data_IF_059981310503
#
_entry.id   IF_059981310503
#
_cell.length_a   1.000
_cell.length_b   1.000
_cell.length_c   1.000
_cell.angle_alpha   90.00
_cell.angle_beta   90.00
_cell.angle_gamma   90.00
#
_symmetry.space_group_name_H-M   'P 1'
#
loop_
_entity.id
_entity.type
_entity.pdbx_description
1 polymer ?
#
# COMPACT_ATOMS: atom_id res chain seq x y z
N UNK A 1 -23.68 -27.75 -29.73
CA UNK A 1 -22.79 -27.29 -29.89
C UNK A 1 -22.56 -25.94 -28.71
N UNK A 2 -21.96 -26.64 -27.64
CA UNK A 2 -20.99 -25.22 -26.95
C UNK A 2 -19.92 -25.89 -26.31
N UNK A 3 -18.81 -25.57 -27.04
CA UNK A 3 -17.34 -25.98 -27.18
C UNK A 3 -17.01 -24.50 -26.01
N UNK A 4 -16.38 -25.12 -24.89
CA UNK A 4 -15.19 -24.07 -24.47
C UNK A 4 -14.92 -24.92 -22.87
N UNK A 5 -14.33 -26.16 -23.09
CA UNK A 5 -13.92 -25.90 -21.82
C UNK A 5 -12.26 -25.91 -22.20
N UNK A 6 -11.91 -24.67 -21.01
CA UNK A 6 -10.79 -25.02 -19.93
C UNK A 6 -10.64 -24.02 -18.78
N UNK A 7 -11.43 -23.83 -17.89
CA UNK A 7 -11.15 -23.14 -16.50
C UNK A 7 -11.24 -24.54 -15.58
N UNK A 8 -10.06 -25.07 -15.16
CA UNK A 8 -10.14 -25.55 -13.98
C UNK A 8 -10.07 -24.80 -12.99
N UNK A 9 -11.57 -24.81 -12.44
CA UNK A 9 -11.85 -24.59 -11.14
C UNK A 9 -11.41 -25.22 -9.94
N UNK A 10 -10.81 -24.62 -9.32
CA UNK A 10 -10.12 -25.49 -8.25
C UNK A 10 -10.88 -25.73 -7.13
N UNK A 11 -10.92 -27.65 -7.40
CA UNK A 11 -11.75 -28.24 -6.25
C UNK A 11 -11.61 -27.23 -4.85
N UNK A 12 -13.33 -27.03 -4.75
CA UNK A 12 -13.41 -26.17 -3.47
C UNK A 12 -12.75 -24.65 -3.27
N UNK A 13 -11.77 -24.61 -4.39
CA UNK A 13 -11.37 -23.20 -4.09
C UNK A 13 -10.09 -22.65 -2.94
N UNK A 14 -9.32 -22.99 -2.61
CA UNK A 14 -8.33 -22.47 -1.58
C UNK A 14 -8.02 -21.35 -0.94
N UNK A 15 -8.21 -20.64 -1.87
CA UNK A 15 -7.70 -19.87 -2.53
C UNK A 15 -8.04 -18.32 -1.52
N UNK A 16 -7.93 -17.28 -1.12
CA UNK A 16 -8.13 -16.09 -0.62
C UNK A 16 -9.70 -14.94 -1.39
N UNK A 17 -10.05 -14.14 -1.35
CA UNK A 17 -11.07 -13.10 -1.63
C UNK A 17 -10.23 -12.57 -3.38
N UNK A 18 -10.34 -12.25 -3.99
CA UNK A 18 -9.88 -11.51 -5.10
C UNK A 18 -8.22 -12.59 -5.61
N UNK A 19 -8.00 -13.54 -4.94
CA UNK A 19 -6.88 -14.64 -5.37
C UNK A 19 -6.96 -15.35 -6.59
N UNK A 20 -6.35 -15.46 -7.58
CA UNK A 20 -6.08 -16.32 -8.78
C UNK A 20 -5.89 -17.71 -8.28
N UNK A 21 -6.81 -18.56 -8.90
CA UNK A 21 -6.19 -20.27 -8.45
C UNK A 21 -6.16 -20.74 -9.84
N UNK A 22 -4.59 -21.65 -9.82
CA UNK A 22 -4.55 -22.55 -10.97
C UNK A 22 -3.89 -23.76 -10.04
N UNK A 23 -4.00 -25.13 -10.89
CA UNK A 23 -3.39 -26.05 -10.75
C UNK A 23 -2.31 -26.35 -11.46
N UNK A 24 -1.03 -26.72 -10.41
CA UNK A 24 0.09 -27.22 -10.95
C UNK A 24 0.48 -28.27 -12.34
N UNK A 25 1.27 -28.81 -12.38
CA UNK A 25 1.00 -30.38 -13.12
C UNK A 25 1.02 -31.49 -12.31
N UNK A 26 1.14 -31.18 -11.09
CA UNK A 26 0.42 -32.54 -9.76
C UNK A 26 -0.67 -32.43 -9.95
N UNK A 27 -1.44 -31.22 -10.35
CA UNK A 27 -3.29 -31.11 -10.13
C UNK A 27 -3.18 -30.88 -8.47
N UNK A 28 -2.07 -30.15 -7.70
CA UNK A 28 -1.97 -28.92 -6.66
C UNK A 28 -2.86 -28.15 -7.22
N UNK A 29 -3.68 -26.81 -6.04
CA UNK A 29 -4.26 -25.64 -6.52
C UNK A 29 -3.01 -24.70 -5.70
N UNK A 30 -2.53 -24.12 -7.01
CA UNK A 30 -1.58 -22.88 -6.31
C UNK A 30 -2.36 -21.41 -6.40
N UNK A 31 -2.51 -20.75 -5.05
CA UNK A 31 -2.97 -19.67 -5.41
C UNK A 31 -1.98 -17.89 -5.43
N UNK A 32 -2.23 -17.38 -6.20
CA UNK A 32 -1.33 -16.20 -6.58
C UNK A 32 -2.47 -14.66 -6.62
N UNK A 33 -1.89 -13.87 -6.33
CA UNK A 33 -2.55 -12.12 -6.83
C UNK A 33 -2.74 -12.15 -8.31
N UNK A 34 -3.75 -12.32 -8.80
CA UNK A 34 -3.64 -11.31 -9.99
C UNK A 34 -3.36 -9.89 -10.46
N UNK A 35 -2.49 -9.80 -11.98
CA UNK A 35 -1.93 -9.05 -12.25
C UNK A 35 -2.43 -7.19 -11.52
N UNK A 36 -1.42 -6.44 -10.94
CA UNK A 36 -2.06 -5.67 -10.34
C UNK A 36 -3.05 -5.35 -8.78
N UNK A 37 -2.65 -6.48 -8.29
CA UNK A 37 -3.11 -7.20 -6.74
C UNK A 37 -1.67 -7.10 -5.80
N UNK A 38 -2.48 -6.52 -4.70
CA UNK A 38 -1.16 -6.85 -3.57
C UNK A 38 -1.69 -7.71 -2.29
N UNK A 39 -1.24 -8.54 -1.12
CA UNK A 39 -1.59 -9.22 -0.16
C UNK A 39 -1.12 -10.29 -0.20
N UNK A 40 -2.01 -11.15 0.07
CA UNK A 40 -1.61 -12.86 0.87
C UNK A 40 -3.07 -13.57 -0.16
N UNK A 41 -2.43 -14.19 -1.11
CA UNK A 41 -3.06 -15.02 -2.37
C UNK A 41 -4.37 -15.83 -0.80
N UNK A 42 -3.77 -16.48 -0.16
CA UNK A 42 -4.69 -17.51 0.87
C UNK A 42 -5.93 -17.24 1.21
N UNK A 43 -5.91 -15.51 1.80
CA UNK A 43 -6.61 -14.52 2.67
C UNK A 43 -7.61 -13.66 1.62
N UNK A 44 -6.57 -12.26 0.66
CA UNK A 44 -6.59 -11.29 0.15
C UNK A 44 -6.09 -10.55 -0.18
N UNK A 45 -6.50 -10.53 -1.95
CA UNK A 45 -5.50 -9.68 -2.75
C UNK A 45 -6.20 -8.45 -3.03
N UNK A 46 -5.95 -7.24 -2.75
CA UNK A 46 -5.91 -5.66 -2.78
C UNK A 46 -5.66 -5.05 -4.02
N UNK A 47 -5.99 -5.01 -4.92
CA UNK A 47 -6.12 -3.55 -5.94
C UNK A 47 -5.56 -2.14 -4.98
N UNK A 48 -4.05 -2.53 -5.04
CA UNK A 48 -3.41 -0.90 -4.11
C UNK A 48 -3.76 0.26 -5.07
N UNK A 49 -4.38 1.54 -4.26
CA UNK A 49 -3.78 2.79 -5.10
C UNK A 49 -2.53 2.63 -5.46
N UNK A 50 -1.61 3.07 -4.97
CA UNK A 50 -0.58 2.81 -5.71
C UNK A 50 0.58 1.84 -5.23
N UNK A 51 1.49 1.55 -6.19
CA UNK A 51 2.75 0.43 -5.38
C UNK A 51 4.10 1.52 -5.49
N UNK A 52 4.14 2.75 -5.94
CA UNK A 52 4.99 3.41 -5.75
C UNK A 52 5.00 4.87 -5.49
N UNK A 53 5.83 5.75 -4.74
CA UNK A 53 5.33 7.06 -4.37
C UNK A 53 4.50 8.12 -5.74
N UNK A 54 5.69 7.49 -6.75
CA UNK A 54 5.30 8.30 -8.12
C UNK A 54 3.56 8.00 -8.39
N UNK A 55 3.37 6.81 -7.87
CA UNK A 55 1.64 6.87 -8.52
C UNK A 55 0.68 7.88 -7.69
N UNK A 56 1.42 8.21 -6.82
CA UNK A 56 0.46 9.44 -5.38
C UNK A 56 0.85 11.07 -6.10
N UNK A 57 0.14 11.99 -5.70
CA UNK A 57 0.31 13.40 -5.83
C UNK A 57 1.15 13.59 -5.24
N UNK A 58 2.17 15.15 -5.66
CA UNK A 58 3.39 15.41 -5.07
C UNK A 58 3.53 15.29 -3.50
N UNK A 59 2.13 15.87 -3.05
CA UNK A 59 1.88 16.16 -1.38
C UNK A 59 1.94 14.69 -0.58
N UNK A 60 1.84 13.39 -1.03
CA UNK A 60 1.47 12.14 -0.88
C UNK A 60 2.86 11.26 -1.13
N UNK A 61 2.48 10.04 -0.35
CA UNK A 61 3.32 8.75 -0.56
C UNK A 61 2.76 7.24 -0.28
N UNK A 62 3.45 7.02 -1.06
CA UNK A 62 2.70 5.07 -0.72
C UNK A 62 3.15 4.43 0.31
N UNK A 63 2.32 4.05 0.90
CA UNK A 63 2.22 3.44 2.28
C UNK A 63 1.19 2.13 2.00
N UNK A 64 1.51 1.05 2.35
CA UNK A 64 0.94 -0.28 2.08
C UNK A 64 0.01 -0.30 1.19
N UNK A 65 -0.30 0.20 -0.17
CA UNK A 65 -0.99 0.29 -1.14
C UNK A 65 -1.97 1.52 -1.21
N UNK A 66 -1.38 2.48 -0.44
CA UNK A 66 -2.38 3.97 -0.51
C UNK A 66 -1.61 4.94 -0.50
N UNK A 67 -2.44 6.00 -0.98
CA UNK A 67 -1.73 7.50 -1.58
C UNK A 67 -1.90 8.14 0.19
N UNK A 68 -1.16 8.33 0.73
CA UNK A 68 -1.48 9.10 2.25
C UNK A 68 -0.43 10.05 2.51
N UNK A 69 -0.82 11.24 3.29
CA UNK A 69 0.23 11.99 3.74
C UNK A 69 0.95 11.44 4.59
N UNK A 70 2.22 11.93 4.32
CA UNK A 70 3.45 11.18 4.91
C UNK A 70 3.53 11.70 6.31
N UNK A 71 2.78 13.36 6.64
CA UNK A 71 2.83 14.52 7.49
C UNK A 71 2.22 13.90 8.65
N UNK A 72 1.04 13.08 8.49
CA UNK A 72 0.27 12.82 9.39
C UNK A 72 0.88 11.84 10.70
N UNK A 73 2.28 11.10 10.48
CA UNK A 73 3.01 10.01 11.34
C UNK A 73 4.46 10.31 11.42
N UNK A 74 5.01 11.69 11.22
CA UNK A 74 6.55 12.19 10.99
C UNK A 74 6.85 13.34 11.68
N UNK A 75 5.86 14.49 12.45
CA UNK A 75 6.24 15.54 12.89
C UNK A 75 6.54 15.18 14.27
N UNK A 76 7.26 16.08 14.83
CA UNK A 76 7.80 16.18 16.77
C UNK A 76 6.27 16.92 16.99
N UNK A 77 6.32 17.30 18.28
CA UNK A 77 4.92 18.14 19.26
C UNK A 77 5.38 19.34 18.74
N UNK A 78 4.07 19.80 18.56
CA UNK A 78 4.50 21.44 18.35
C UNK A 78 4.81 21.81 16.26
N UNK A 79 5.64 20.93 15.93
CA UNK A 79 6.22 21.33 14.72
C UNK A 79 5.28 21.15 13.35
N UNK A 80 5.42 21.96 12.62
CA UNK A 80 4.65 22.13 11.02
C UNK A 80 5.38 20.91 10.37
N UNK A 81 4.60 20.40 9.43
CA UNK A 81 4.82 19.30 8.60
C UNK A 81 4.20 20.23 6.94
N UNK A 82 5.74 20.05 6.01
CA UNK A 82 4.94 20.06 4.59
C UNK A 82 5.34 18.89 3.82
N UNK A 83 4.80 18.55 3.00
CA UNK A 83 5.24 17.06 2.02
C UNK A 83 6.35 17.87 1.21
N UNK A 84 7.42 17.26 0.88
CA UNK A 84 8.19 18.14 -0.72
C UNK A 84 8.56 16.51 -1.38
N UNK A 85 7.90 15.92 -2.85
CA UNK A 85 8.48 14.67 -3.23
C UNK A 85 8.03 13.75 -2.74
N UNK A 86 7.05 13.43 -1.96
CA UNK A 86 6.72 12.40 -1.47
C UNK A 86 6.75 12.04 0.08
N UNK A 87 7.70 13.33 0.55
CA UNK A 87 8.76 12.56 2.20
C UNK A 87 8.60 14.46 2.81
N UNK A 88 7.99 14.19 4.39
CA UNK A 88 7.72 15.21 5.60
C UNK A 88 8.74 15.39 5.72
N UNK A 89 8.49 17.34 5.57
CA UNK A 89 9.57 18.25 5.97
C UNK A 89 8.83 18.63 7.12
N UNK A 90 9.66 18.67 8.26
CA UNK A 90 8.95 19.04 9.34
C UNK A 90 9.88 20.31 9.60
N UNK A 91 9.43 21.10 10.47
CA UNK A 91 10.11 22.28 10.88
C UNK A 91 9.67 22.87 12.12
N UNK A 92 9.89 23.79 12.82
CA UNK A 92 9.72 24.84 13.79
C UNK A 92 9.36 26.17 13.49
N UNK A 93 8.38 26.38 13.57
CA UNK A 93 6.87 27.48 12.95
C UNK A 93 7.84 28.93 14.20
N UNK A 94 7.76 29.52 13.47
CA UNK A 94 8.04 31.44 13.58
C UNK A 94 8.28 31.43 15.09
N UNK A 95 8.81 31.69 16.28
CA UNK A 95 8.96 31.86 17.52
C UNK A 95 8.53 30.70 18.35
N UNK A 96 9.61 29.66 17.66
CA UNK A 96 9.88 28.27 18.58
C UNK A 96 11.06 27.66 18.15
N UNK A 97 11.32 27.00 18.52
CA UNK A 97 13.14 26.09 18.59
C UNK A 97 13.16 24.51 19.25
N UNK A 98 13.94 24.11 18.56
CA UNK A 98 14.27 22.66 18.98
C UNK A 98 14.35 21.70 17.59
N UNK A 99 13.75 20.31 18.09
CA UNK A 99 14.12 19.39 16.95
C UNK A 99 12.70 19.39 16.28
N UNK A 100 12.45 19.73 15.47
CA UNK A 100 10.98 19.41 14.22
C UNK A 100 10.65 17.46 14.37
N UNK A 101 11.54 16.61 14.50
CA UNK A 101 11.64 15.36 14.76
C UNK A 101 10.83 15.23 15.81
N UNK A 102 11.16 15.86 16.97
CA UNK A 102 10.67 15.15 18.50
C UNK A 102 9.87 16.35 19.08
N UNK A 103 10.16 17.61 18.75
CA UNK A 103 9.63 18.67 20.05
C UNK A 103 10.28 19.75 19.29
N UNK A 104 9.37 21.03 19.26
CA UNK A 104 9.30 22.70 18.79
C UNK A 104 8.92 22.89 20.86
N UNK A 105 9.86 24.08 21.04
CA UNK A 105 9.47 25.02 22.22
C UNK A 105 9.19 26.47 21.96
N UNK A 106 8.34 27.18 22.33
CA UNK A 106 8.39 29.06 22.41
C UNK A 106 9.90 29.13 22.66
N UNK A 107 10.12 30.44 22.00
CA UNK A 107 11.14 31.05 22.26
C UNK A 107 11.24 32.20 23.05
#
# INVERSE_FOLDING_TARGET
MVSNTPHAQCPDNPCGIEASCRLNSAGIPVCSCPFGYLGDPFKECVRPECVSDGDCTEFQGCRKGKCVDPCIYSCGTNAACSTKHHVPVCYCPEGSTGSPFERCDPL
#
